data_IF_611064835122
#
_entry.id   IF_611064835122
#
_cell.length_a   1.000
_cell.length_b   1.000
_cell.length_c   1.000
_cell.angle_alpha   90.00
_cell.angle_beta   90.00
_cell.angle_gamma   90.00
#
_symmetry.space_group_name_H-M   'P 1'
#
loop_
_entity.id
_entity.type
_entity.pdbx_description
1 polymer ?
#
# COMPACT_ATOMS: atom_id res chain seq x y z
N UNK A 1 -29.32 -31.88 -30.56
CA UNK A 1 -28.60 -31.94 -29.57
C UNK A 1 -27.72 -30.19 -29.57
N UNK A 2 -28.08 -29.87 -28.45
CA UNK A 2 -27.87 -28.82 -27.73
C UNK A 2 -27.03 -28.57 -26.96
N UNK A 3 -26.21 -28.15 -27.26
CA UNK A 3 -24.86 -27.55 -26.33
C UNK A 3 -25.18 -26.42 -25.60
N UNK A 4 -25.23 -26.05 -24.28
CA UNK A 4 -25.17 -25.61 -23.42
C UNK A 4 -24.19 -24.98 -22.68
N UNK A 5 -23.57 -23.33 -23.68
CA UNK A 5 -22.57 -22.56 -23.03
C UNK A 5 -22.82 -22.34 -21.46
N UNK A 6 -22.17 -22.96 -20.55
CA UNK A 6 -21.90 -22.50 -19.17
C UNK A 6 -20.95 -21.21 -19.53
N UNK A 7 -21.64 -20.23 -18.82
CA UNK A 7 -21.62 -18.96 -18.70
C UNK A 7 -20.62 -18.77 -17.38
N UNK A 8 -18.96 -18.49 -17.83
CA UNK A 8 -18.19 -19.03 -16.59
C UNK A 8 -18.45 -17.27 -16.00
N UNK A 9 -19.03 -17.25 -14.78
CA UNK A 9 -18.83 -16.28 -13.55
C UNK A 9 -18.02 -15.50 -13.02
N UNK A 10 -17.24 -14.68 -13.62
CA UNK A 10 -16.20 -13.62 -12.96
C UNK A 10 -16.50 -13.91 -11.55
N UNK A 11 -15.55 -14.13 -10.37
CA UNK A 11 -15.93 -14.16 -8.93
C UNK A 11 -15.77 -12.20 -8.98
N UNK A 12 -16.84 -12.03 -8.43
CA UNK A 12 -17.91 -11.12 -7.67
C UNK A 12 -16.32 -10.32 -6.60
N UNK A 13 -15.96 -9.16 -7.21
CA UNK A 13 -14.66 -8.70 -6.25
C UNK A 13 -16.21 -8.43 -4.73
N UNK A 14 -15.17 -8.33 -3.80
CA UNK A 14 -16.12 -7.85 -2.30
C UNK A 14 -16.49 -6.45 -2.84
N UNK A 15 -17.71 -6.09 -2.53
CA UNK A 15 -18.36 -5.32 -2.48
C UNK A 15 -18.06 -3.90 -1.92
N UNK A 16 -17.15 -3.09 -2.43
CA UNK A 16 -16.05 -1.98 -1.81
C UNK A 16 -17.41 -1.08 -1.48
N UNK A 17 -17.82 -1.22 0.13
CA UNK A 17 -18.45 0.13 0.32
C UNK A 17 -18.15 1.60 -0.42
N UNK A 18 -19.30 2.29 -0.78
CA UNK A 18 -18.93 3.54 -1.07
C UNK A 18 -18.38 4.18 0.01
N UNK A 19 -17.00 4.27 -0.24
CA UNK A 19 -15.94 5.19 0.34
C UNK A 19 -14.79 5.57 -0.55
N UNK A 20 -14.00 6.54 -0.50
CA UNK A 20 -12.63 6.32 -0.98
C UNK A 20 -11.85 5.82 -0.79
N UNK A 21 -11.08 5.49 -2.39
CA UNK A 21 -10.56 4.21 -2.93
C UNK A 21 -8.88 4.38 -1.81
N UNK A 22 -9.07 3.29 -1.72
CA UNK A 22 -7.10 2.85 -0.92
C UNK A 22 -6.52 3.29 -1.73
N UNK A 23 -5.97 4.04 -1.08
CA UNK A 23 -4.08 4.79 -2.12
C UNK A 23 -3.51 3.99 -1.67
N UNK A 24 -2.42 3.68 -2.62
CA UNK A 24 -1.17 2.55 -2.36
C UNK A 24 0.12 3.21 -3.35
N UNK A 25 0.79 3.45 -2.69
CA UNK A 25 2.42 4.05 -3.82
C UNK A 25 2.86 2.72 -4.40
N UNK A 26 3.46 2.66 -5.42
CA UNK A 26 3.94 1.47 -5.74
C UNK A 26 5.23 1.81 -6.37
N UNK A 27 5.98 1.43 -5.99
CA UNK A 27 8.17 1.26 -6.68
C UNK A 27 8.64 0.11 -6.55
N UNK A 28 9.67 0.17 -7.67
CA UNK A 28 10.65 -0.42 -8.03
C UNK A 28 11.99 -0.37 -6.71
N UNK A 29 12.45 -1.27 -5.88
CA UNK A 29 13.31 -0.68 -5.19
C UNK A 29 14.75 -0.01 -5.58
N UNK A 30 15.72 0.98 -5.05
CA UNK A 30 16.76 1.67 -5.49
C UNK A 30 17.67 0.02 -6.28
N UNK A 31 18.49 0.70 -7.19
CA UNK A 31 19.30 0.06 -8.51
C UNK A 31 18.35 -1.18 -9.07
N UNK A 32 17.39 -1.01 -8.90
CA UNK A 32 16.13 -1.90 -9.50
C UNK A 32 15.60 -1.64 -10.82
N UNK A 33 15.98 -2.27 -11.90
CA UNK A 33 15.01 -1.65 -13.14
C UNK A 33 14.21 -2.54 -13.50
N UNK A 34 13.24 -3.68 -12.92
CA UNK A 34 12.73 -4.85 -13.04
C UNK A 34 11.55 -4.40 -12.85
N UNK A 35 11.12 -3.19 -13.34
CA UNK A 35 9.90 -3.05 -13.54
C UNK A 35 8.54 -3.45 -14.17
N UNK A 36 8.61 -4.29 -14.62
CA UNK A 36 7.33 -5.08 -15.69
C UNK A 36 6.85 -5.58 -14.85
N UNK A 37 7.46 -6.08 -13.38
CA UNK A 37 6.20 -6.96 -12.36
C UNK A 37 5.66 -6.00 -11.76
N UNK A 38 5.48 -4.52 -11.35
CA UNK A 38 5.15 -3.65 -10.33
C UNK A 38 4.42 -2.98 -11.67
N UNK A 39 4.59 -2.77 -13.02
CA UNK A 39 3.91 -2.37 -13.61
C UNK A 39 2.49 -2.98 -13.67
N UNK A 40 2.66 -4.39 -13.77
CA UNK A 40 1.47 -5.42 -13.72
C UNK A 40 0.46 -4.93 -12.35
N UNK A 41 1.01 -5.04 -11.48
CA UNK A 41 0.52 -5.32 -9.92
C UNK A 41 -0.33 -3.94 -9.74
N UNK A 42 0.40 -2.72 -10.30
CA UNK A 42 -0.41 -1.48 -10.30
C UNK A 42 -1.47 -1.70 -11.06
N UNK A 43 -1.56 -2.11 -12.27
CA UNK A 43 -2.53 -2.06 -13.11
C UNK A 43 -3.77 -2.63 -12.91
N UNK A 44 -3.31 -3.73 -11.95
CA UNK A 44 -4.02 -5.08 -11.40
C UNK A 44 -4.68 -3.70 -10.71
N UNK A 45 -4.03 -3.40 -9.36
CA UNK A 45 -4.63 -2.33 -8.25
C UNK A 45 -5.81 -1.52 -8.79
N UNK A 46 -5.64 -1.00 -9.57
CA UNK A 46 -6.18 0.19 -10.43
C UNK A 46 -7.48 -0.25 -11.12
N UNK A 47 -7.82 -1.93 -11.47
CA UNK A 47 -8.67 -2.43 -12.02
C UNK A 47 -9.48 -2.74 -10.92
N UNK A 48 -8.66 -2.49 -9.81
CA UNK A 48 -9.94 -3.24 -8.07
C UNK A 48 -10.49 -1.96 -7.73
N UNK A 49 -9.87 -1.07 -8.60
CA UNK A 49 -10.76 0.73 -7.66
C UNK A 49 -9.85 1.15 -6.79
N UNK A 50 -8.50 0.64 -6.77
CA UNK A 50 -7.42 1.27 -5.99
C UNK A 50 -6.94 2.77 -6.61
N UNK A 51 -6.49 3.50 -5.64
CA UNK A 51 -5.64 4.68 -6.05
C UNK A 51 -4.42 4.44 -6.14
N UNK A 52 -3.39 4.74 -6.95
CA UNK A 52 -2.19 4.40 -7.66
C UNK A 52 -1.67 5.27 -7.44
N UNK A 53 -0.26 5.55 -6.59
CA UNK A 53 1.01 6.55 -7.06
C UNK A 53 2.20 5.60 -7.55
N UNK A 54 2.47 5.49 -8.55
CA UNK A 54 3.22 4.94 -9.29
C UNK A 54 4.87 5.88 -9.53
N UNK A 55 5.85 5.38 -8.55
CA UNK A 55 6.80 6.29 -8.91
C UNK A 55 8.04 5.78 -9.54
N UNK A 56 7.69 4.61 -10.68
CA UNK A 56 8.40 3.67 -10.82
C UNK A 56 9.83 2.73 -10.87
N UNK A 57 10.88 3.23 -11.60
CA UNK A 57 11.76 1.88 -10.67
C UNK A 57 13.01 2.73 -10.28
N UNK A 58 13.70 2.55 -9.66
CA UNK A 58 15.55 2.90 -8.88
C UNK A 58 14.83 4.19 -7.93
N UNK A 59 14.00 3.71 -6.58
CA UNK A 59 13.64 4.49 -6.15
C UNK A 59 13.94 4.11 -4.39
N UNK A 60 14.56 5.68 -3.97
CA UNK A 60 15.09 5.22 -2.78
C UNK A 60 14.14 5.61 -1.73
N UNK A 61 14.25 5.00 -0.68
CA UNK A 61 13.42 4.76 0.82
C UNK A 61 12.56 5.86 0.94
N UNK A 62 13.60 6.57 1.31
CA UNK A 62 13.10 8.41 1.60
C UNK A 62 11.82 9.00 0.59
N UNK A 63 12.32 8.66 -0.87
CA UNK A 63 11.14 9.27 -1.84
C UNK A 63 9.90 8.36 -1.57
N UNK A 64 10.03 6.90 -1.61
CA UNK A 64 8.90 6.14 -1.13
C UNK A 64 8.58 6.46 0.20
N UNK A 65 8.81 6.65 0.75
CA UNK A 65 7.81 6.97 2.28
C UNK A 65 7.28 8.25 2.50
N UNK A 66 8.18 9.20 1.71
CA UNK A 66 7.99 10.97 2.01
C UNK A 66 6.60 10.90 0.78
N UNK A 67 6.89 9.85 -0.25
CA UNK A 67 5.53 10.01 -0.92
C UNK A 67 4.07 9.19 -0.32
N UNK A 68 4.60 8.11 0.31
CA UNK A 68 3.35 7.51 1.07
C UNK A 68 2.66 8.52 2.03
N UNK A 69 4.02 9.20 2.97
CA UNK A 69 3.35 10.26 3.82
C UNK A 69 2.56 11.24 3.39
N UNK A 70 2.85 11.99 2.30
CA UNK A 70 2.09 12.99 1.73
C UNK A 70 0.72 13.03 0.92
N UNK A 71 0.59 11.73 0.27
CA UNK A 71 -0.68 11.07 -0.26
C UNK A 71 -1.40 10.51 0.94
N UNK A 72 -1.04 10.24 2.12
CA UNK A 72 -1.81 9.27 3.14
C UNK A 72 -2.55 8.10 2.69
N UNK A 73 -1.23 7.28 1.98
CA UNK A 73 -1.59 6.00 1.76
C UNK A 73 -1.41 4.95 2.78
N UNK A 74 -2.28 4.36 2.10
CA UNK A 74 -2.62 2.48 3.29
C UNK A 74 -1.89 1.61 3.14
N UNK A 75 -1.05 1.91 1.35
CA UNK A 75 -0.50 0.59 1.84
C UNK A 75 1.15 1.26 0.51
N UNK A 76 2.12 0.54 1.06
CA UNK A 76 3.30 0.46 -0.36
C UNK A 76 3.47 -0.90 -0.76
N UNK A 77 3.60 -0.57 -2.24
CA UNK A 77 3.57 -2.35 -2.85
C UNK A 77 5.45 -2.13 -3.68
N UNK A 78 6.34 -2.24 -3.11
CA UNK A 78 7.55 -2.79 -3.73
C UNK A 78 7.90 -3.83 -4.33
N UNK A 79 8.35 -3.81 -5.74
CA UNK A 79 9.20 -4.83 -6.50
C UNK A 79 10.72 -4.74 -5.80
N UNK A 80 11.41 -5.90 -6.15
CA UNK A 80 13.00 -5.70 -5.74
C UNK A 80 13.38 -6.89 -5.98
N UNK A 81 14.25 -7.58 -7.41
CA UNK A 81 15.10 -8.23 -7.95
C UNK A 81 16.26 -8.46 -7.87
N UNK A 82 16.74 -7.37 -6.99
CA UNK A 82 17.89 -7.56 -6.17
C UNK A 82 18.69 -7.36 -5.12
N UNK A 83 20.33 -7.77 -4.74
CA UNK A 83 20.63 -8.08 -3.80
C UNK A 83 20.42 -6.52 -2.40
N UNK A 84 19.72 -6.44 -1.37
CA UNK A 84 19.90 -5.19 -0.86
C UNK A 84 18.29 -4.97 0.00
N UNK A 85 17.56 -6.14 -0.85
CA UNK A 85 15.96 -5.89 -0.39
C UNK A 85 16.01 -5.85 1.26
N UNK A 86 16.70 -7.05 2.12
CA UNK A 86 16.52 -6.87 3.32
C UNK A 86 16.72 -5.33 3.77
N UNK A 87 17.67 -4.75 3.67
CA UNK A 87 18.03 -3.42 4.09
C UNK A 87 16.80 -2.77 3.69
N UNK A 88 17.10 -2.76 2.40
CA UNK A 88 15.86 -1.59 1.94
C UNK A 88 14.46 -1.63 2.94
N UNK A 89 14.24 -3.03 3.00
CA UNK A 89 12.13 -3.47 3.61
C UNK A 89 12.68 -2.56 4.81
N UNK A 90 13.42 -3.31 5.75
CA UNK A 90 13.46 -2.71 6.84
C UNK A 90 13.85 -1.17 7.19
N UNK A 91 13.96 -0.40 6.11
CA UNK A 91 14.50 1.14 5.69
C UNK A 91 13.44 1.28 5.85
N UNK A 92 12.30 0.93 5.16
CA UNK A 92 11.19 1.58 4.86
C UNK A 92 10.07 1.67 6.10
N UNK A 93 10.23 0.29 6.89
CA UNK A 93 9.54 0.40 7.94
C UNK A 93 10.21 1.20 9.17
N UNK A 94 11.07 1.27 9.45
CA UNK A 94 11.77 2.26 10.58
C UNK A 94 11.49 3.62 9.87
N UNK A 95 11.52 4.31 8.76
CA UNK A 95 10.89 5.59 8.41
C UNK A 95 9.73 5.44 8.71
N UNK A 96 8.99 4.62 8.30
CA UNK A 96 7.56 4.75 9.00
C UNK A 96 7.26 4.90 10.45
N UNK A 97 7.92 4.02 11.36
CA UNK A 97 8.24 4.37 12.32
C UNK A 97 8.01 5.58 12.97
N UNK A 98 9.74 5.66 12.47
CA UNK A 98 9.59 7.45 13.20
C UNK A 98 8.98 8.68 12.22
N UNK A 99 8.20 8.00 11.61
CA UNK A 99 6.68 9.16 10.79
C UNK A 99 5.88 8.80 12.00
N UNK A 100 5.59 8.06 13.04
CA UNK A 100 4.51 7.58 13.20
C UNK A 100 3.61 7.06 12.55
N UNK A 101 4.07 6.19 11.64
CA UNK A 101 3.01 6.20 10.05
C UNK A 101 3.01 4.87 10.02
N UNK A 102 3.21 4.05 11.08
CA UNK A 102 2.72 2.51 11.15
C UNK A 102 1.47 1.67 10.77
N UNK A 103 0.44 2.53 10.65
CA UNK A 103 -0.81 1.94 9.74
C UNK A 103 -0.32 1.92 8.42
N UNK A 104 0.48 2.97 7.55
CA UNK A 104 0.86 2.44 6.42
C UNK A 104 1.25 0.89 6.37
N UNK A 105 0.80 0.23 5.52
CA UNK A 105 1.13 -1.51 5.41
C UNK A 105 2.07 -1.58 4.30
N UNK A 106 3.39 -2.31 4.71
CA UNK A 106 4.53 -2.49 3.69
C UNK A 106 4.17 -3.70 3.07
N UNK A 107 4.64 -3.75 1.29
CA UNK A 107 4.17 -5.54 0.65
C UNK A 107 5.31 -5.43 -0.21
N UNK A 108 5.64 -6.62 -0.75
CA UNK A 108 6.46 -6.85 -1.84
C UNK A 108 6.62 -8.24 -1.93
N UNK A 109 7.44 -8.18 -3.30
CA UNK A 109 8.21 -9.55 -3.79
C UNK A 109 9.10 -8.98 -4.87
N UNK A 110 10.10 -9.99 -4.51
CA UNK A 110 11.37 -9.99 -6.02
C UNK A 110 11.36 -11.70 -6.68
N UNK A 111 10.24 -12.28 -6.76
CA UNK A 111 10.67 -13.65 -7.10
C UNK A 111 11.55 -14.48 -6.22
N UNK A 112 12.25 -15.07 -7.05
CA UNK A 112 13.59 -16.29 -6.18
C UNK A 112 14.34 -15.08 -6.01
N UNK A 113 14.78 -14.11 -5.92
CA UNK A 113 15.83 -13.39 -4.96
C UNK A 113 15.60 -13.38 -3.55
N UNK A 114 14.23 -13.30 -3.30
CA UNK A 114 14.07 -13.53 -1.56
C UNK A 114 13.59 -14.22 -1.53
N UNK A 115 14.63 -14.97 -0.14
CA UNK A 115 14.03 -16.97 0.11
C UNK A 115 13.26 -16.76 1.36
N UNK A 116 13.08 -17.85 1.50
CA UNK A 116 11.82 -18.01 2.76
C UNK A 116 11.99 -17.70 4.59
N UNK A 117 13.63 -17.45 4.48
CA UNK A 117 13.99 -17.80 5.51
C UNK A 117 14.16 -15.72 5.85
N UNK A 118 14.66 -14.76 4.62
CA UNK A 118 13.85 -13.33 4.57
C UNK A 118 12.75 -12.78 4.45
N UNK A 119 12.21 -13.89 3.75
CA UNK A 119 10.35 -13.52 4.41
C UNK A 119 9.99 -13.28 5.51
N UNK A 120 10.20 -14.52 6.45
CA UNK A 120 9.94 -14.89 7.60
C UNK A 120 10.77 -13.76 8.23
N UNK A 121 11.81 -13.55 8.48
CA UNK A 121 12.44 -12.22 8.85
C UNK A 121 12.17 -10.70 8.82
N UNK A 122 11.59 -10.16 7.45
CA UNK A 122 10.60 -9.04 7.00
C UNK A 122 9.48 -8.84 7.71
N UNK A 123 8.95 -10.04 7.81
CA UNK A 123 7.54 -10.22 8.23
C UNK A 123 7.58 -9.90 9.70
N UNK A 124 8.43 -10.52 10.40
CA UNK A 124 8.53 -10.64 11.78
C UNK A 124 8.91 -8.94 12.27
N UNK A 125 10.07 -8.42 11.39
CA UNK A 125 10.67 -6.75 11.56
C UNK A 125 9.16 -5.89 11.33
N UNK A 126 8.30 -5.83 10.81
CA UNK A 126 7.24 -5.07 10.31
C UNK A 126 6.82 -4.83 8.55
N UNK A 127 7.07 -5.79 8.06
CA UNK A 127 6.52 -5.84 6.79
C UNK A 127 5.66 -6.56 7.15
N UNK A 128 3.92 -5.95 6.16
CA UNK A 128 3.11 -6.84 6.03
C UNK A 128 2.56 -7.73 5.40
N UNK A 129 3.26 -8.18 4.50
CA UNK A 129 3.66 -9.75 3.47
C UNK A 129 4.70 -9.17 2.39
N UNK A 130 5.26 -10.29 2.38
CA UNK A 130 6.28 -10.58 0.97
C UNK A 130 5.55 -11.36 0.09
N UNK A 131 5.48 -11.69 -0.85
CA UNK A 131 4.77 -12.58 -2.34
C UNK A 131 6.10 -13.10 -2.73
N UNK A 132 6.12 -14.37 -2.20
CA UNK A 132 7.34 -15.51 -2.57
C UNK A 132 6.53 -16.09 -4.18
N UNK A 133 7.46 -16.75 -5.37
CA UNK A 133 6.77 -17.60 -6.69
C UNK A 133 5.60 -18.81 -6.00
N UNK A 134 5.31 -19.12 -4.77
CA UNK A 134 4.47 -19.88 -4.28
C UNK A 134 3.58 -19.23 -4.16
N UNK A 135 3.44 -17.77 -3.86
CA UNK A 135 2.38 -17.32 -3.67
C UNK A 135 1.52 -16.70 -4.88
N UNK A 136 2.56 -16.60 -5.75
CA UNK A 136 1.55 -16.11 -7.45
C UNK A 136 1.30 -17.62 -7.69
N UNK A 137 1.84 -18.76 -7.94
CA UNK A 137 1.52 -19.87 -7.83
C UNK A 137 -0.13 -20.30 -7.34
N UNK A 138 -0.22 -20.19 -6.34
CA UNK A 138 -1.57 -20.67 -5.81
C UNK A 138 -3.05 -19.34 -5.78
N UNK A 139 -1.98 -18.07 -5.15
CA UNK A 139 -3.11 -16.90 -5.39
C UNK A 139 -3.23 -16.21 -6.95
N UNK A 140 -2.57 -16.65 -7.60
CA UNK A 140 -2.44 -15.90 -8.62
C UNK A 140 -1.74 -14.53 -8.64
N UNK A 141 -1.95 -13.43 -9.30
CA UNK A 141 -1.70 -11.98 -9.54
C UNK A 141 -2.93 -11.23 -8.70
N UNK A 142 -4.22 -11.54 -9.17
CA UNK A 142 -5.33 -11.09 -8.48
C UNK A 142 -5.52 -11.50 -7.37
N UNK A 143 -5.43 -12.74 -7.07
CA UNK A 143 -5.58 -13.09 -5.14
C UNK A 143 -4.68 -12.59 -4.55
N UNK A 144 -3.35 -12.19 -5.29
CA UNK A 144 -2.25 -11.38 -4.22
C UNK A 144 -2.93 -9.88 -3.94
N UNK A 145 -3.06 -9.14 -5.37
CA UNK A 145 -3.67 -7.76 -4.71
C UNK A 145 -4.86 -7.92 -3.80
N UNK A 146 -6.08 -8.90 -4.03
CA UNK A 146 -7.35 -9.01 -3.07
C UNK A 146 -6.96 -9.24 -2.07
N UNK A 147 -5.95 -9.66 -1.26
CA UNK A 147 -4.91 -10.38 -0.22
C UNK A 147 -4.64 -8.87 0.61
N UNK A 148 -3.56 -7.77 -0.20
CA UNK A 148 -3.35 -6.83 -0.06
C UNK A 148 -4.20 -5.75 0.52
N UNK A 149 -5.46 -5.29 -0.35
CA UNK A 149 -6.63 -4.63 -0.19
C UNK A 149 -7.25 -5.22 0.83
N UNK A 150 -7.16 -6.39 0.83
CA UNK A 150 -7.95 -6.68 2.36
C UNK A 150 -7.49 -6.34 3.77
N UNK A 151 -6.18 -6.30 3.37
CA UNK A 151 -4.92 -6.17 4.33
C UNK A 151 -5.06 -4.91 4.91
N UNK A 152 -5.31 -3.96 3.86
CA UNK A 152 -4.98 -2.77 4.20
C UNK A 152 -7.00 -2.21 4.77
N UNK A 153 -7.49 -2.71 4.27
CA UNK A 153 -9.45 -2.72 4.60
C UNK A 153 -9.61 -2.63 5.95
N UNK A 154 -8.89 -3.81 6.69
CA UNK A 154 -8.85 -4.15 8.00
C UNK A 154 -8.41 -3.00 9.07
N UNK A 155 -7.64 -2.24 8.60
CA UNK A 155 -6.97 -1.34 9.41
C UNK A 155 -8.07 0.12 9.67
N UNK A 156 -8.33 0.05 10.72
CA UNK A 156 -9.16 1.01 11.06
C UNK A 156 -8.92 2.65 11.30
N UNK A 157 -9.32 3.18 10.31
CA UNK A 157 -9.03 5.05 10.60
C UNK A 157 -9.48 5.50 11.55
N UNK A 158 -9.78 4.65 12.31
CA UNK A 158 -10.77 5.27 13.63
C UNK A 158 -10.25 6.75 14.78
N UNK A 159 -8.64 6.39 14.63
CA UNK A 159 -8.26 7.82 15.38
C UNK A 159 -7.31 8.35 14.63
N UNK A 160 -8.29 9.43 13.62
CA UNK A 160 -7.70 10.87 13.32
C UNK A 160 -7.85 11.89 13.91
N UNK A 161 -7.67 11.49 15.05
CA UNK A 161 -7.66 13.16 16.22
C UNK A 161 -6.46 13.97 15.58
N UNK A 162 -6.91 14.51 14.35
CA UNK A 162 -5.99 15.45 13.94
C UNK A 162 -5.83 17.03 14.55
N UNK A 163 -5.09 17.10 15.38
CA UNK A 163 -5.29 18.28 16.01
C UNK A 163 -5.03 19.70 15.10
N UNK A 164 -5.83 19.83 14.70
CA UNK A 164 -5.78 21.09 13.50
C UNK A 164 -4.58 22.03 14.06
N UNK A 165 -3.99 22.31 15.10
CA UNK A 165 -2.90 22.68 15.45
C UNK A 165 -1.97 22.72 15.35
N UNK A 166 -1.73 21.14 14.46
CA UNK A 166 -0.14 20.48 13.93
C UNK A 166 0.21 20.53 12.56
N UNK A 167 -0.37 21.52 11.73
CA UNK A 167 0.22 21.58 10.43
C UNK A 167 1.70 22.33 10.32
N UNK A 168 2.34 22.39 11.13
CA UNK A 168 3.47 23.41 11.06
C UNK A 168 4.34 22.29 11.84
N UNK A 169 5.34 21.90 11.59
CA UNK A 169 6.73 21.25 11.87
C UNK A 169 6.97 20.03 11.04
N UNK A 170 8.34 18.93 11.21
CA UNK A 170 8.23 18.08 10.69
C UNK A 170 7.12 17.01 10.04
N UNK A 171 6.21 16.77 10.67
CA UNK A 171 4.76 16.21 10.29
C UNK A 171 4.04 16.99 9.89
N UNK A 172 3.84 17.92 9.89
CA UNK A 172 3.59 19.11 9.36
C UNK A 172 2.17 18.70 7.54
N UNK A 173 2.91 18.01 6.88
CA UNK A 173 2.52 17.60 5.64
C UNK A 173 1.51 16.62 5.74
N UNK A 174 2.40 15.45 6.38
CA UNK A 174 1.58 14.27 6.81
C UNK A 174 0.24 14.36 7.28
N UNK A 175 0.30 15.14 8.44
CA UNK A 175 -0.83 15.75 9.44
C UNK A 175 -1.82 16.60 8.31
N UNK A 176 -1.15 17.64 7.34
CA UNK A 176 -2.13 17.89 6.51
C UNK A 176 -3.04 16.93 5.32
N UNK A 177 -1.94 15.64 4.89
CA UNK A 177 -2.35 14.89 3.63
C UNK A 177 -3.77 13.78 4.89
N UNK A 178 -3.79 13.35 5.79
CA UNK A 178 -4.53 13.20 7.03
C UNK A 178 -5.96 13.77 6.74
N UNK A 179 -5.35 15.45 7.23
CA UNK A 179 -6.71 16.07 7.09
C UNK A 179 -7.79 16.29 6.13
N UNK A 180 -7.07 16.26 4.94
CA UNK A 180 -7.57 16.43 3.42
C UNK A 180 -8.21 15.22 3.59
N UNK A 181 -7.91 13.85 3.46
CA UNK A 181 -8.45 12.52 3.17
C UNK A 181 -9.72 12.89 4.42
N UNK A 182 -9.67 13.31 5.94
CA UNK A 182 -10.81 12.78 6.79
C UNK A 182 -11.92 14.29 6.17
N UNK A 183 -11.86 14.84 5.41
CA UNK A 183 -12.84 16.24 4.95
C UNK A 183 -13.26 15.24 4.05
N UNK A 184 -12.69 14.92 2.79
CA UNK A 184 -13.12 14.38 1.53
C UNK A 184 -13.77 12.88 2.19
N UNK A 185 -13.51 12.24 3.49
CA UNK A 185 -14.78 11.28 4.07
C UNK A 185 -15.74 11.77 4.72
N UNK A 186 -15.73 12.55 4.76
CA UNK A 186 -16.99 13.17 5.88
C UNK A 186 -16.70 12.91 7.44
N UNK A 187 -15.35 12.31 7.69
CA UNK A 187 -14.88 12.09 9.29
C UNK A 187 -14.66 12.83 10.18
N UNK A 188 -14.88 14.42 10.10
CA UNK A 188 -14.56 15.31 10.70
C UNK A 188 -15.94 15.33 11.46
N UNK A 189 -15.54 15.57 12.88
CA UNK A 189 -16.55 15.59 13.73
C UNK A 189 -17.17 17.40 13.94
N UNK A 190 -18.54 17.72 14.05
CA UNK A 190 -18.63 19.25 14.07
C UNK A 190 -17.93 20.16 15.03
N UNK A 191 -17.05 19.87 15.59
CA UNK A 191 -15.76 20.85 16.58
C UNK A 191 -15.23 20.80 15.41
N UNK A 192 -14.10 19.56 15.33
CA UNK A 192 -13.40 20.12 14.05
C UNK A 192 -13.64 20.88 12.92
N UNK A 193 -14.64 20.42 11.98
CA UNK A 193 -15.23 21.64 10.90
C UNK A 193 -15.47 22.89 11.15
N UNK A 194 -15.72 23.36 12.91
CA UNK A 194 -15.53 24.60 13.23
C UNK A 194 -14.10 25.03 13.77
N UNK A 195 -13.80 24.21 14.11
CA UNK A 195 -12.03 25.04 14.01
C UNK A 195 -11.28 25.55 12.56
N UNK A 196 -11.58 24.74 11.41
CA UNK A 196 -11.29 24.83 10.41
C UNK A 196 -11.46 26.10 10.01
N UNK A 197 -12.56 27.10 10.24
CA UNK A 197 -13.44 28.29 9.62
C UNK A 197 -12.79 29.10 10.01
#
# INVERSE_FOLDING_TARGET
VSASTSANSAPSSPAQKKGIPLRFVTAASLFDGHDAAINIMRRILQGAGVEVIHLAHNRSVAEVVQTALQEDAQGIAISSYQGGHVEYFKYVVDLLKEAGAEHIKVFGGGGGVIVPAEIKELEAYGVERLYSPYDGQNLGLVGMIDDMIERCSLGTYSDVTVAATELSGDNGRNNLARLITAIERDELSPEQQSSLR
#
